data_IF_568601765460
#
_entry.id   IF_568601765460
#
_cell.length_a   1.000
_cell.length_b   1.000
_cell.length_c   1.000
_cell.angle_alpha   90.00
_cell.angle_beta   90.00
_cell.angle_gamma   90.00
#
_symmetry.space_group_name_H-M   'P 1'
#
loop_
_entity.id
_entity.type
_entity.pdbx_description
1 polymer ?
#
# COMPACT_ATOMS: atom_id res chain seq x y z
N UNK A 1 7.05 4.74 4.53
CA UNK A 1 6.74 3.15 4.30
C UNK A 1 5.37 3.73 2.83
N UNK A 2 5.94 2.23 2.04
CA UNK A 2 5.31 2.65 0.72
C UNK A 2 3.93 2.09 0.38
N UNK A 3 2.62 2.86 0.18
CA UNK A 3 1.79 1.46 0.11
C UNK A 3 1.81 1.84 -1.29
N UNK A 4 2.38 0.45 -1.61
CA UNK A 4 1.86 0.37 -3.21
C UNK A 4 0.60 -0.03 -3.71
N UNK A 5 0.07 0.82 -4.86
CA UNK A 5 -1.28 0.39 -5.44
C UNK A 5 -1.08 0.97 -6.82
N UNK A 6 -1.45 -0.51 -7.44
CA UNK A 6 -1.68 -0.40 -8.72
C UNK A 6 -2.53 -0.92 -9.66
N UNK A 7 -2.88 -0.33 -10.49
CA UNK A 7 -4.22 -1.00 -11.45
C UNK A 7 -3.89 -0.10 -13.12
N UNK A 8 -2.89 -1.40 -14.00
CA UNK A 8 -3.25 -1.31 -15.29
C UNK A 8 -4.59 -1.31 -16.21
N UNK A 9 -4.58 -0.11 -16.86
CA UNK A 9 -6.00 -0.09 -17.90
C UNK A 9 -5.27 -1.07 -18.97
N UNK A 10 -6.58 -1.88 -19.66
CA UNK A 10 -6.44 -2.56 -20.64
C UNK A 10 -5.63 -2.17 -21.80
N UNK A 11 -6.01 -0.80 -22.06
CA UNK A 11 -5.56 -0.48 -23.29
C UNK A 11 -5.18 1.05 -22.90
N UNK A 12 -3.85 1.36 -23.55
CA UNK A 12 -3.38 2.73 -23.18
C UNK A 12 -3.78 3.52 -23.44
N UNK A 13 -3.93 3.50 -24.60
CA UNK A 13 -5.12 4.59 -25.52
C UNK A 13 -6.15 5.61 -25.27
N UNK A 14 -6.74 4.63 -24.33
CA UNK A 14 -8.00 5.01 -23.98
C UNK A 14 -8.01 6.21 -22.59
N UNK A 15 -8.42 7.13 -22.95
CA UNK A 15 -8.20 8.27 -22.00
C UNK A 15 -9.28 7.86 -20.59
N UNK A 16 -9.26 8.21 -19.96
CA UNK A 16 -10.14 7.85 -18.91
C UNK A 16 -9.93 8.80 -17.58
N UNK A 17 -11.14 9.82 -17.00
CA UNK A 17 -10.85 10.32 -15.54
C UNK A 17 -10.89 9.60 -14.97
N UNK A 18 -10.14 9.82 -13.95
CA UNK A 18 -9.39 9.02 -12.92
C UNK A 18 -9.63 9.64 -11.61
N UNK A 19 -10.40 9.24 -10.25
CA UNK A 19 -10.44 9.42 -8.81
C UNK A 19 -9.91 8.59 -8.00
N UNK A 20 -9.25 8.59 -7.17
CA UNK A 20 -8.48 7.48 -5.81
C UNK A 20 -8.74 8.28 -5.15
N UNK A 21 -9.38 7.19 -4.07
CA UNK A 21 -9.50 7.73 -2.48
C UNK A 21 -8.83 6.14 -2.23
N UNK A 22 -8.13 6.78 -0.64
CA UNK A 22 -7.47 5.73 0.34
C UNK A 22 -8.17 5.88 1.92
N UNK A 23 -8.86 4.62 1.93
CA UNK A 23 -9.28 4.73 3.60
C UNK A 23 -7.92 4.17 4.20
N UNK A 24 -8.54 3.90 5.32
CA UNK A 24 -7.82 3.07 6.97
C UNK A 24 -8.69 2.88 7.97
N UNK A 25 -8.45 1.49 7.65
CA UNK A 25 -9.13 0.73 8.79
C UNK A 25 -8.19 0.04 9.86
N UNK A 26 -7.80 0.71 11.40
CA UNK A 26 -7.04 0.70 12.16
C UNK A 26 -6.80 -1.26 12.58
N UNK A 27 -8.29 -1.89 12.74
CA UNK A 27 -7.79 -3.33 13.04
C UNK A 27 -8.78 -3.86 11.91
N UNK A 28 -9.32 -5.08 12.32
CA UNK A 28 -10.56 -6.03 11.22
C UNK A 28 -11.13 -6.43 12.40
N UNK A 29 -11.76 -5.76 13.13
CA UNK A 29 -12.99 -6.20 14.35
C UNK A 29 -14.24 -5.49 13.29
N UNK A 30 -15.29 -6.28 13.40
CA UNK A 30 -16.85 -6.42 12.69
C UNK A 30 -17.27 -5.17 12.44
N UNK A 31 -17.20 -3.93 13.29
CA UNK A 31 -17.66 -2.65 13.57
C UNK A 31 -16.71 -1.40 13.29
N UNK A 32 -15.82 -1.40 12.29
CA UNK A 32 -14.85 -0.43 11.96
C UNK A 32 -15.03 0.03 10.93
N UNK A 33 -15.01 1.59 11.22
CA UNK A 33 -14.94 2.86 10.47
C UNK A 33 -14.06 2.56 9.77
N UNK A 34 -14.58 3.00 8.85
CA UNK A 34 -13.58 3.00 7.07
C UNK A 34 -13.61 5.05 7.19
N UNK A 35 -12.09 5.13 7.54
CA UNK A 35 -11.34 6.67 7.46
C UNK A 35 -10.75 7.11 6.56
N UNK A 36 -11.87 8.01 5.43
CA UNK A 36 -10.95 8.26 4.55
C UNK A 36 -9.98 9.41 4.70
N UNK A 37 -8.28 8.87 4.23
CA UNK A 37 -7.42 9.64 4.51
C UNK A 37 -6.96 10.63 3.04
N UNK A 38 -7.13 10.36 1.92
CA UNK A 38 -6.37 10.85 0.65
C UNK A 38 -7.34 10.53 -0.42
N UNK A 39 -7.05 11.97 -1.40
CA UNK A 39 -7.73 11.69 -2.32
C UNK A 39 -7.30 12.55 -3.34
N UNK A 40 -7.39 11.46 -4.36
CA UNK A 40 -6.69 12.25 -5.80
C UNK A 40 -7.86 12.28 -6.77
N UNK A 41 -8.19 13.60 -6.78
CA UNK A 41 -8.99 14.42 -8.16
C UNK A 41 -8.64 15.18 -8.82
N UNK A 42 -9.14 15.36 -9.95
CA UNK A 42 -8.76 16.73 -11.04
C UNK A 42 -7.42 17.04 -11.12
N UNK A 43 -6.48 16.35 -11.37
CA UNK A 43 -5.25 15.91 -11.07
C UNK A 43 -4.20 16.52 -9.33
N UNK A 44 -5.20 16.51 -8.72
CA UNK A 44 -4.63 17.42 -7.73
C UNK A 44 -4.73 16.43 -6.45
N UNK A 45 -3.53 15.70 -5.31
CA UNK A 45 -3.80 14.91 -4.38
C UNK A 45 -3.75 15.82 -3.19
N UNK A 46 -4.90 15.53 -2.36
CA UNK A 46 -5.46 16.50 -1.20
C UNK A 46 -5.38 15.27 -0.04
N UNK A 47 -4.97 15.43 0.99
CA UNK A 47 -4.88 14.97 2.26
C UNK A 47 -5.85 15.21 3.35
N UNK A 48 -6.77 14.10 3.72
CA UNK A 48 -8.06 14.96 4.36
C UNK A 48 -7.59 14.41 6.04
N UNK A 49 -8.50 15.20 6.28
CA UNK A 49 -8.78 14.94 8.29
C UNK A 49 -8.56 14.08 8.73
N UNK A 50 -7.52 13.82 9.87
CA UNK A 50 -7.37 12.12 10.43
C UNK A 50 -6.00 12.18 11.14
N UNK A 51 -5.77 10.26 11.26
CA UNK A 51 -4.33 10.07 12.01
C UNK A 51 -3.51 9.92 11.53
N UNK A 52 -3.34 10.77 9.68
CA UNK A 52 -1.83 10.78 9.11
C UNK A 52 -1.73 12.30 8.65
N UNK A 53 -2.74 13.31 8.64
CA UNK A 53 -2.46 14.10 8.95
C UNK A 53 -1.31 15.13 8.49
N UNK A 54 -0.80 15.68 7.47
CA UNK A 54 0.90 15.91 7.63
C UNK A 54 1.71 15.12 7.53
N UNK A 55 1.38 13.42 7.05
CA UNK A 55 2.62 12.52 6.83
C UNK A 55 1.99 12.44 5.59
N UNK A 56 1.22 12.10 4.65
CA UNK A 56 1.00 11.47 3.54
C UNK A 56 1.67 12.10 2.44
N UNK A 57 2.05 11.55 1.60
CA UNK A 57 2.55 12.13 0.28
C UNK A 57 2.36 11.26 -0.71
N UNK A 58 1.88 11.57 -1.84
CA UNK A 58 1.94 11.28 -3.41
C UNK A 58 3.02 10.81 -3.99
N UNK A 59 2.75 9.67 -4.41
CA UNK A 59 4.01 8.70 -5.14
C UNK A 59 3.56 8.11 -6.04
N UNK A 60 2.73 8.44 -6.91
CA UNK A 60 1.77 7.65 -8.02
C UNK A 60 2.71 8.59 -9.31
N UNK A 61 2.57 7.50 -10.34
CA UNK A 61 2.52 7.75 -11.91
C UNK A 61 1.59 8.81 -12.28
N UNK A 62 2.48 9.61 -13.11
CA UNK A 62 1.54 10.92 -14.43
C UNK A 62 0.41 10.18 -14.99
N UNK A 63 0.81 9.06 -15.59
CA UNK A 63 -0.53 8.29 -15.91
C UNK A 63 -1.46 7.57 -15.32
N UNK A 64 -1.56 7.32 -13.92
CA UNK A 64 -2.56 7.21 -12.82
C UNK A 64 -2.18 5.53 -12.99
N UNK A 65 -1.86 4.92 -13.47
CA UNK A 65 -1.80 3.36 -13.24
C UNK A 65 -1.51 2.92 -12.37
N UNK A 66 -0.33 3.75 -11.64
CA UNK A 66 0.18 3.57 -9.97
C UNK A 66 -0.61 4.84 -9.20
N UNK A 67 -0.87 4.63 -8.61
CA UNK A 67 -1.27 5.52 -7.09
C UNK A 67 -0.83 5.25 -5.86
N UNK A 68 0.21 4.97 -6.06
CA UNK A 68 0.57 4.84 -4.36
C UNK A 68 0.66 5.93 -3.92
N UNK A 69 0.99 5.80 -2.25
CA UNK A 69 0.84 6.69 -1.18
C UNK A 69 2.34 6.23 -0.74
N UNK A 70 2.91 7.39 0.20
CA UNK A 70 3.90 7.18 1.10
C UNK A 70 3.46 7.86 2.30
N UNK A 71 3.86 7.02 3.68
CA UNK A 71 3.27 7.61 4.87
C UNK A 71 4.74 7.84 5.03
N UNK A 72 5.17 8.80 5.82
CA UNK A 72 6.38 9.37 6.69
C UNK A 72 6.08 9.35 8.38
N UNK A 73 7.16 8.85 8.95
CA UNK A 73 7.03 8.63 10.54
C UNK A 73 6.38 7.64 10.57
N UNK A 74 6.65 6.52 10.00
CA UNK A 74 5.58 5.36 10.41
C UNK A 74 5.43 5.10 11.59
N UNK A 75 4.67 4.42 12.63
CA UNK A 75 4.73 4.33 14.52
C UNK A 75 3.92 2.97 14.48
N UNK A 76 3.98 1.98 15.31
CA UNK A 76 3.17 0.98 15.53
C UNK A 76 1.06 1.02 15.42
N UNK A 77 1.12 2.12 15.89
CA UNK A 77 -0.48 2.43 15.46
C UNK A 77 -0.92 3.24 13.94
N UNK A 78 -0.35 3.02 13.30
CA UNK A 78 -0.39 3.02 11.67
C UNK A 78 -0.59 1.57 11.32
N UNK A 79 0.17 0.25 11.81
CA UNK A 79 -1.05 -0.77 11.37
C UNK A 79 -2.09 -1.10 11.21
N UNK A 80 -2.82 -1.92 10.60
CA UNK A 80 -4.06 -1.35 10.00
C UNK A 80 -3.81 -2.56 8.18
N UNK A 81 -5.28 -2.41 8.14
CA UNK A 81 -5.43 -1.96 6.77
C UNK A 81 -5.97 -0.81 6.04
N UNK A 82 -5.46 -1.05 4.84
CA UNK A 82 -5.13 0.09 3.63
C UNK A 82 -6.10 0.01 2.46
N UNK A 83 -7.25 0.83 2.18
CA UNK A 83 -8.09 0.30 0.87
C UNK A 83 -7.78 1.51 0.18
N UNK A 84 -7.18 0.83 -1.37
CA UNK A 84 -7.33 2.00 -2.36
C UNK A 84 -8.23 2.18 -3.95
N UNK A 85 -9.46 2.82 -3.88
CA UNK A 85 -10.48 2.39 -4.73
C UNK A 85 -9.78 3.17 -5.68
N UNK A 86 -10.06 2.81 -7.20
CA UNK A 86 -9.77 3.86 -8.62
C UNK A 86 -11.17 3.92 -8.97
N UNK A 87 -11.91 4.64 -9.54
CA UNK A 87 -12.92 4.79 -10.02
C UNK A 87 -12.21 5.56 -11.43
N UNK A 88 -12.62 4.50 -12.56
CA UNK A 88 -12.47 5.65 -14.00
C UNK A 88 -13.46 5.69 -14.69
N UNK A 89 -13.52 6.97 -15.38
CA UNK A 89 -14.54 7.66 -15.89
C UNK A 89 -13.83 7.77 -17.25
N UNK A 90 -14.69 6.69 -18.16
CA UNK A 90 -14.01 6.47 -19.59
C UNK A 90 -14.48 7.35 -20.49
N UNK A 91 -14.65 8.31 -20.93
CA UNK A 91 -15.17 9.26 -21.98
C UNK A 91 -15.42 8.37 -23.30
N UNK A 92 -16.55 8.15 -23.58
CA UNK A 92 -16.89 7.69 -24.83
C UNK A 92 -17.81 8.84 -25.60
N UNK A 93 -18.21 8.98 -27.19
CA UNK A 93 -19.03 9.76 -27.47
C UNK A 93 -20.17 9.78 -27.24
N UNK A 94 -21.23 8.66 -26.54
CA UNK A 94 -22.31 8.40 -26.38
C UNK A 94 -22.51 8.26 -25.11
N UNK A 95 -21.74 7.44 -24.24
CA UNK A 95 -21.40 6.94 -23.33
C UNK A 95 -20.16 7.15 -22.15
N UNK A 96 -20.71 7.08 -20.68
CA UNK A 96 -19.93 7.28 -20.03
C UNK A 96 -19.62 6.10 -19.01
N UNK A 97 -19.24 4.45 -19.57
CA UNK A 97 -19.17 3.72 -18.71
C UNK A 97 -17.81 4.01 -17.58
N UNK A 98 -17.97 3.31 -16.27
CA UNK A 98 -17.10 3.45 -15.34
C UNK A 98 -16.49 2.35 -14.26
N UNK A 99 -15.74 2.06 -14.33
CA UNK A 99 -15.11 0.56 -13.45
C UNK A 99 -14.27 0.90 -11.89
N UNK A 100 -14.98 0.42 -11.04
CA UNK A 100 -14.27 0.75 -9.66
C UNK A 100 -12.91 -0.43 -9.25
N UNK A 101 -11.69 -0.29 -8.80
CA UNK A 101 -11.00 -1.51 -8.60
C UNK A 101 -11.18 -1.00 -7.33
N UNK A 102 -11.17 -1.91 -6.34
CA UNK A 102 -10.64 -1.80 -5.03
C UNK A 102 -9.50 -3.00 -4.49
N UNK A 103 -7.98 -2.33 -3.88
CA UNK A 103 -6.97 -2.85 -3.34
C UNK A 103 -7.05 -3.42 -1.88
N UNK A 104 -6.41 -4.03 -1.61
CA UNK A 104 -6.48 -3.79 -0.06
C UNK A 104 -4.97 -4.00 0.60
N UNK A 105 -4.43 -3.70 1.42
CA UNK A 105 -3.17 -3.71 1.64
C UNK A 105 -3.17 -3.67 3.64
N UNK A 106 -2.45 -5.20 3.43
CA UNK A 106 -2.32 -5.09 5.58
C UNK A 106 -0.77 -4.63 5.77
N UNK A 107 -0.73 -3.41 6.68
CA UNK A 107 0.35 -2.68 7.09
C UNK A 107 0.75 -3.84 8.31
N UNK A 108 1.94 -4.19 8.75
CA UNK A 108 1.95 -4.79 10.46
C UNK A 108 3.31 -3.94 10.48
N UNK A 109 3.48 -3.07 11.25
CA UNK A 109 4.68 -2.16 11.62
C UNK A 109 5.13 -3.14 13.03
N UNK A 110 6.26 -3.75 12.96
CA UNK A 110 7.29 -4.09 13.82
C UNK A 110 8.26 -3.27 14.11
N UNK A 111 8.93 -3.64 16.00
CA UNK A 111 10.28 -2.95 15.98
C UNK A 111 10.87 -3.46 15.38
N UNK A 112 12.27 -2.92 14.90
CA UNK A 112 13.39 -3.08 14.23
C UNK A 112 14.23 -4.15 15.25
N UNK A 113 14.11 -5.50 15.01
CA UNK A 113 14.67 -6.47 15.65
C UNK A 113 16.00 -7.00 15.00
N UNK A 114 16.98 -7.62 15.13
CA UNK A 114 17.67 -8.22 14.67
C UNK A 114 17.55 -9.20 13.45
N UNK A 115 17.73 -8.82 12.44
CA UNK A 115 17.85 -9.92 11.12
C UNK A 115 16.89 -10.79 10.72
N UNK A 116 15.27 -10.51 10.61
CA UNK A 116 14.86 -11.46 9.76
C UNK A 116 15.25 -12.52 8.97
N UNK A 117 15.85 -13.36 9.17
CA UNK A 117 16.60 -14.52 8.30
C UNK A 117 15.15 -14.35 7.27
N UNK A 118 15.38 -14.02 5.76
CA UNK A 118 14.63 -14.13 5.21
C UNK A 118 14.84 -15.57 4.66
N UNK A 119 14.36 -16.18 3.91
CA UNK A 119 14.76 -17.68 3.03
C UNK A 119 15.28 -16.91 1.97
N UNK A 120 16.59 -17.40 2.15
CA UNK A 120 17.43 -17.59 0.64
C UNK A 120 16.69 -18.61 -0.01
N UNK A 121 15.67 -18.60 -0.92
CA UNK A 121 14.60 -19.09 -1.81
C UNK A 121 15.29 -18.97 -3.18
N UNK A 122 16.73 -19.50 -3.43
CA UNK A 122 17.84 -19.51 -4.15
C UNK A 122 18.82 -19.91 -4.20
N UNK A 123 19.29 -20.38 -3.25
CA UNK A 123 20.44 -21.29 -3.01
C UNK A 123 20.53 -22.66 -2.34
N UNK A 124 20.88 -23.38 -3.39
CA UNK A 124 20.73 -24.80 -2.79
C UNK A 124 22.37 -25.23 -2.03
N UNK A 125 22.88 -23.96 -2.04
CA UNK A 125 24.27 -24.05 -1.00
C UNK A 125 24.15 -23.49 0.07
N UNK A 126 24.11 -23.14 1.68
CA UNK A 126 24.21 -24.46 2.09
C UNK A 126 23.61 -24.29 3.48
N UNK A 127 23.08 -25.31 4.26
CA UNK A 127 22.04 -25.38 5.39
C UNK A 127 23.46 -25.25 6.54
N UNK A 128 24.69 -25.13 6.47
CA UNK A 128 26.04 -25.72 7.46
C UNK A 128 26.02 -24.23 8.36
N UNK A 129 26.07 -22.86 7.52
CA UNK A 129 26.31 -21.99 8.83
C UNK A 129 25.10 -21.64 9.66
N UNK A 130 23.84 -21.89 9.59
CA UNK A 130 23.23 -21.28 10.61
C UNK A 130 23.20 -22.41 11.80
N UNK A 131 23.94 -23.58 11.64
CA UNK A 131 24.25 -24.75 12.79
C UNK A 131 25.24 -24.54 13.50
N UNK A 132 25.66 -23.08 12.80
CA UNK A 132 27.28 -22.78 13.79
C UNK A 132 26.91 -22.11 14.61
N UNK A 133 26.08 -20.96 14.49
CA UNK A 133 25.72 -19.69 15.64
C UNK A 133 24.90 -20.05 16.83
N UNK A 134 23.80 -21.18 16.62
CA UNK A 134 22.85 -22.11 17.74
C UNK A 134 23.80 -22.75 18.73
N UNK A 135 24.93 -23.90 18.00
CA UNK A 135 25.96 -24.25 18.92
C UNK A 135 27.10 -23.71 19.90
N UNK A 136 27.45 -22.24 19.58
CA UNK A 136 28.49 -21.59 20.48
C UNK A 136 28.11 -20.89 21.37
N UNK A 137 26.46 -21.08 21.74
CA UNK A 137 25.97 -20.64 23.01
C UNK A 137 24.97 -21.43 24.08
N UNK A 138 25.45 -22.10 23.88
CA UNK A 138 25.60 -23.44 24.84
C UNK A 138 26.38 -24.79 25.57
N UNK A 139 27.58 -24.05 25.27
CA UNK A 139 28.71 -24.15 26.35
C UNK A 139 29.36 -23.09 27.21
N UNK A 140 28.53 -22.22 28.17
CA UNK A 140 28.89 -21.67 29.53
C UNK A 140 28.23 -21.94 30.33
#
# INVERSE_FOLDING_TARGET
MMLTCISCMRREEVKAKTTVEWYYMPKNEKNITKINIYKFEDDTPVELDGPFKGRLTWNGSQDLQDVSIQILNVTFNDSGIYECNILREFKFNFFTPSALTTKNITLRVKEKGAADCFPLSSMLFLPVLCKALAKGLISM
#
